data_IF_171453130474
#
_entry.id   IF_171453130474
#
_cell.length_a   1.000
_cell.length_b   1.000
_cell.length_c   1.000
_cell.angle_alpha   90.00
_cell.angle_beta   90.00
_cell.angle_gamma   90.00
#
_symmetry.space_group_name_H-M   'P 1'
#
loop_
_entity.id
_entity.type
_entity.pdbx_description
1 polymer ?
#
# COMPACT_ATOMS: atom_id res chain seq x y z
N UNK A 1 -28.68 63.88 35.87
CA UNK A 1 -27.76 64.37 36.82
C UNK A 1 -26.55 64.20 35.61
N UNK A 2 -26.20 65.10 34.88
CA UNK A 2 -24.50 65.93 34.80
C UNK A 2 -23.63 64.71 34.27
N UNK A 3 -23.65 64.74 32.88
CA UNK A 3 -22.87 65.63 32.07
C UNK A 3 -20.91 65.25 31.92
N UNK A 4 -20.29 65.40 31.08
CA UNK A 4 -19.20 65.60 30.86
C UNK A 4 -18.35 64.73 30.58
N UNK A 5 -17.71 64.00 28.98
CA UNK A 5 -16.30 63.51 28.44
C UNK A 5 -15.45 64.79 28.58
N UNK A 6 -14.14 65.32 28.26
CA UNK A 6 -12.98 63.97 27.95
C UNK A 6 -11.65 64.12 28.77
N UNK A 7 -10.83 63.49 28.45
CA UNK A 7 -9.59 63.62 29.30
C UNK A 7 -8.35 63.40 27.97
N UNK A 8 -7.36 64.26 27.94
CA UNK A 8 -6.29 64.20 26.37
C UNK A 8 -5.45 62.95 26.31
N UNK A 9 -5.18 62.41 25.41
CA UNK A 9 -3.66 62.43 24.52
C UNK A 9 -2.17 62.58 25.23
N UNK A 10 -1.29 61.09 24.80
CA UNK A 10 0.13 61.53 24.98
C UNK A 10 0.22 61.02 23.27
N UNK A 11 1.03 61.60 22.67
CA UNK A 11 1.77 60.87 21.17
C UNK A 11 2.81 60.00 21.46
N UNK A 12 2.57 58.91 20.34
CA UNK A 12 3.89 58.24 20.12
C UNK A 12 3.61 58.27 17.98
N UNK A 13 4.21 58.55 17.26
CA UNK A 13 4.03 58.43 15.97
C UNK A 13 5.16 57.76 16.02
N UNK A 14 4.71 56.34 15.28
CA UNK A 14 5.67 55.61 14.39
C UNK A 14 5.48 55.37 12.82
N UNK A 15 6.34 56.16 12.04
CA UNK A 15 6.30 56.13 10.28
C UNK A 15 6.15 54.84 9.82
N UNK A 16 5.22 54.12 9.61
CA UNK A 16 5.21 52.97 9.01
C UNK A 16 5.41 53.38 6.96
N UNK A 17 6.50 53.11 6.42
CA UNK A 17 6.32 53.66 5.25
C UNK A 17 5.73 52.65 4.23
N UNK A 18 4.72 53.74 3.51
CA UNK A 18 3.92 53.52 2.42
C UNK A 18 4.69 52.54 1.44
N UNK A 19 4.24 51.26 1.41
CA UNK A 19 4.56 50.15 0.37
C UNK A 19 3.10 50.13 -0.13
N UNK A 20 3.13 50.97 -1.40
CA UNK A 20 2.15 51.06 -2.42
C UNK A 20 2.46 49.73 -3.32
N UNK A 21 1.80 48.61 -3.31
CA UNK A 21 1.77 47.46 -4.47
C UNK A 21 -0.03 47.43 -4.69
N UNK A 22 -0.04 47.66 -5.96
CA UNK A 22 -0.97 47.50 -6.29
C UNK A 22 -1.95 46.46 -6.50
N UNK A 23 -3.33 46.66 -5.99
CA UNK A 23 -4.48 45.99 -5.96
C UNK A 23 -4.68 45.29 -7.43
N UNK A 24 -4.21 44.10 -7.57
CA UNK A 24 -4.27 42.75 -9.04
C UNK A 24 -5.47 41.99 -8.62
N UNK A 25 -6.43 41.90 -9.31
CA UNK A 25 -7.51 41.44 -9.39
C UNK A 25 -7.49 39.84 -9.27
N UNK A 26 -8.75 39.59 -8.04
CA UNK A 26 -8.95 38.32 -8.03
C UNK A 26 -9.03 37.31 -9.04
N UNK A 27 -8.15 36.31 -9.43
CA UNK A 27 -8.64 34.95 -10.04
C UNK A 27 -8.91 34.17 -8.76
N UNK A 28 -10.04 33.73 -7.99
CA UNK A 28 -10.21 32.82 -7.19
C UNK A 28 -10.39 31.37 -8.06
N UNK A 29 -8.73 31.13 -7.78
CA UNK A 29 -8.36 29.99 -8.14
C UNK A 29 -8.63 29.16 -6.81
N UNK A 30 -9.48 28.13 -6.51
CA UNK A 30 -9.22 27.43 -5.34
C UNK A 30 -8.33 26.21 -6.09
N UNK A 31 -6.89 26.29 -5.72
CA UNK A 31 -5.57 25.79 -5.90
C UNK A 31 -5.85 24.44 -4.90
N UNK A 32 -6.59 23.40 -5.48
CA UNK A 32 -7.09 22.30 -4.86
C UNK A 32 -5.59 21.83 -4.34
N UNK A 33 -5.14 21.38 -3.06
CA UNK A 33 -4.41 20.42 -2.77
C UNK A 33 -3.90 19.47 -3.89
N UNK A 34 -2.26 19.84 -4.33
CA UNK A 34 -1.81 18.59 -5.43
C UNK A 34 -2.30 17.47 -4.87
N UNK A 35 -3.14 16.52 -4.85
CA UNK A 35 -3.08 15.27 -4.33
C UNK A 35 -2.03 14.29 -4.50
N UNK A 36 -0.99 14.12 -3.68
CA UNK A 36 0.21 13.35 -4.09
C UNK A 36 -0.43 12.25 -5.03
N UNK A 37 0.22 11.50 -6.10
CA UNK A 37 -0.10 10.72 -6.45
C UNK A 37 0.76 9.29 -6.12
N UNK A 38 0.21 8.79 -6.15
CA UNK A 38 0.46 6.66 -5.53
C UNK A 38 2.12 6.84 -6.49
N UNK A 39 2.87 6.23 -5.12
CA UNK A 39 4.02 5.93 -5.76
C UNK A 39 4.58 4.66 -6.24
N UNK A 40 5.40 4.77 -7.15
CA UNK A 40 5.10 3.18 -8.05
C UNK A 40 6.41 1.89 -6.84
N UNK A 41 5.56 0.57 -7.00
CA UNK A 41 6.49 -0.03 -6.28
C UNK A 41 7.75 -0.09 -7.29
N UNK A 42 8.78 -0.27 -6.52
CA UNK A 42 10.15 -0.60 -7.56
C UNK A 42 10.89 -1.46 -7.81
N UNK A 43 10.43 -2.74 -6.50
CA UNK A 43 10.82 -4.01 -6.48
C UNK A 43 11.34 -4.57 -4.75
N UNK A 44 11.37 -5.76 -5.18
CA UNK A 44 11.18 -6.67 -3.67
C UNK A 44 10.61 -8.14 -3.74
N UNK A 45 10.24 -8.63 -2.44
CA UNK A 45 9.63 -10.30 -2.49
C UNK A 45 8.97 -10.32 -1.40
N UNK A 46 7.52 -11.51 -1.56
CA UNK A 46 7.41 -11.76 -0.43
C UNK A 46 7.89 -13.21 -0.31
N UNK A 47 8.00 -13.41 1.43
CA UNK A 47 8.32 -15.04 1.71
C UNK A 47 7.06 -15.26 2.40
N UNK A 48 6.10 -16.33 1.38
CA UNK A 48 5.19 -16.78 2.16
C UNK A 48 4.96 -18.28 2.08
N UNK A 49 4.57 -18.92 2.93
CA UNK A 49 3.96 -20.54 2.82
C UNK A 49 2.49 -20.08 3.18
N UNK A 50 1.70 -20.92 2.02
CA UNK A 50 0.74 -21.06 2.24
C UNK A 50 -0.46 -21.17 3.37
N UNK A 51 -0.01 -22.39 4.12
CA UNK A 51 0.12 -22.58 5.50
C UNK A 51 1.40 -23.72 5.67
N UNK A 52 2.38 -23.23 6.53
CA UNK A 52 3.11 -24.04 7.40
C UNK A 52 3.08 -25.39 7.16
N UNK A 53 1.59 -25.88 7.58
CA UNK A 53 1.85 -27.12 7.70
C UNK A 53 1.27 -27.80 6.63
N UNK A 54 0.89 -27.04 5.64
CA UNK A 54 0.61 -27.53 4.14
C UNK A 54 2.20 -28.03 3.26
N UNK A 55 2.92 -26.86 4.03
CA UNK A 55 4.38 -26.43 3.36
C UNK A 55 4.98 -27.93 3.87
N UNK A 56 5.08 -28.25 4.78
CA UNK A 56 5.54 -29.39 6.16
C UNK A 56 5.05 -30.65 5.05
N UNK A 57 3.97 -30.80 5.31
CA UNK A 57 3.19 -32.16 4.62
C UNK A 57 3.64 -32.36 3.20
N UNK A 58 3.68 -31.73 1.88
CA UNK A 58 4.10 -31.75 0.70
C UNK A 58 5.55 -32.02 0.61
N UNK A 59 6.43 -31.09 1.50
CA UNK A 59 7.89 -31.35 1.65
C UNK A 59 8.46 -32.54 2.49
N UNK A 60 7.83 -33.09 3.43
CA UNK A 60 8.17 -34.66 3.89
C UNK A 60 7.81 -36.12 3.23
N UNK A 61 7.19 -35.77 2.00
CA UNK A 61 7.20 -36.78 1.01
C UNK A 61 6.84 -36.56 -0.52
N UNK A 62 7.35 -34.99 -1.01
CA UNK A 62 7.26 -34.50 -2.01
C UNK A 62 8.05 -33.73 -2.51
N UNK A 63 7.57 -32.85 -3.41
CA UNK A 63 8.44 -31.90 -3.76
C UNK A 63 7.83 -30.29 -4.25
N UNK A 64 8.76 -29.16 -3.92
CA UNK A 64 7.73 -27.68 -3.68
C UNK A 64 9.02 -26.95 -4.35
N UNK A 65 8.60 -26.33 -5.28
CA UNK A 65 9.56 -25.61 -6.67
C UNK A 65 9.06 -24.38 -6.84
N UNK A 66 9.81 -23.51 -6.85
CA UNK A 66 11.23 -23.21 -6.18
C UNK A 66 11.46 -24.11 -4.67
N UNK A 67 12.84 -24.59 -4.66
CA UNK A 67 12.99 -24.99 -3.10
C UNK A 67 12.94 -24.05 -1.91
N UNK A 68 12.40 -24.01 -0.97
CA UNK A 68 12.39 -23.35 0.12
C UNK A 68 13.82 -22.55 0.65
N UNK A 69 13.25 -21.34 0.86
CA UNK A 69 14.12 -20.34 1.00
C UNK A 69 14.54 -20.08 3.08
N UNK A 70 15.17 -20.40 3.40
CA UNK A 70 14.80 -20.34 5.18
C UNK A 70 13.46 -21.58 5.53
N UNK A 71 13.48 -22.17 5.12
CA UNK A 71 12.10 -22.85 5.33
C UNK A 71 10.31 -22.33 4.49
N UNK A 72 10.51 -20.85 4.06
CA UNK A 72 9.55 -20.28 2.96
C UNK A 72 9.37 -20.31 1.66
N UNK A 73 8.36 -20.54 1.22
CA UNK A 73 8.29 -20.15 -0.12
C UNK A 73 8.65 -18.63 -0.88
N UNK A 74 9.37 -18.23 -1.68
CA UNK A 74 9.88 -16.91 -2.15
C UNK A 74 9.17 -16.54 -3.21
N UNK A 75 8.42 -15.33 -3.42
CA UNK A 75 7.77 -14.87 -4.36
C UNK A 75 8.24 -13.49 -5.21
N UNK A 76 9.32 -13.42 -6.15
CA UNK A 76 9.85 -12.38 -6.45
C UNK A 76 9.51 -11.42 -7.54
N UNK A 77 10.41 -10.44 -7.23
CA UNK A 77 9.45 -9.11 -8.24
C UNK A 77 8.25 -8.49 -7.93
N UNK A 78 8.24 -7.87 -6.72
CA UNK A 78 7.42 -7.05 -5.93
C UNK A 78 7.49 -5.59 -7.19
N UNK A 79 5.94 -5.57 -7.88
CA UNK A 79 5.43 -4.23 -8.77
C UNK A 79 3.68 -3.98 -8.25
N UNK A 80 3.77 -2.64 -8.40
CA UNK A 80 2.03 -2.02 -8.21
C UNK A 80 2.94 -0.37 -7.85
N UNK A 81 1.42 0.22 -6.88
CA UNK A 81 1.23 1.37 -6.56
C UNK A 81 0.98 2.01 -5.05
N UNK A 82 1.47 2.53 -4.33
CA UNK A 82 1.00 3.42 -3.18
C UNK A 82 0.51 4.37 -2.87
N UNK A 83 -0.31 4.87 -2.75
CA UNK A 83 -0.66 6.33 -2.01
C UNK A 83 0.16 6.61 -0.74
N UNK A 84 1.50 7.08 -0.22
CA UNK A 84 2.06 7.09 0.63
C UNK A 84 1.46 8.27 1.92
N UNK A 85 0.18 8.94 1.86
CA UNK A 85 -0.66 9.37 2.67
C UNK A 85 -1.45 8.95 3.13
N UNK A 86 -2.36 8.17 2.56
CA UNK A 86 -3.19 6.79 3.27
C UNK A 86 -3.09 5.44 3.55
N UNK A 87 -1.64 5.08 3.24
CA UNK A 87 -0.93 3.84 3.10
C UNK A 87 -1.88 2.94 2.20
N UNK A 88 -3.11 3.45 1.20
CA UNK A 88 -3.38 2.41 0.32
C UNK A 88 -2.84 2.32 -1.00
N UNK A 89 -2.87 1.08 -1.22
CA UNK A 89 -2.62 0.55 -2.95
C UNK A 89 -2.52 -1.10 -3.01
N UNK A 90 -1.96 -1.14 -4.06
CA UNK A 90 -1.71 -2.68 -4.03
C UNK A 90 0.13 -3.30 -4.75
N UNK A 91 0.06 -4.18 -3.95
CA UNK A 91 1.52 -5.31 -4.57
C UNK A 91 1.03 -5.92 -5.04
N UNK A 92 1.82 -6.59 -5.85
CA UNK A 92 1.57 -7.84 -6.77
C UNK A 92 3.01 -8.13 -6.43
N UNK A 93 3.23 -9.66 -6.42
CA UNK A 93 4.19 -10.41 -6.59
C UNK A 93 4.30 -11.50 -7.79
N UNK A 94 5.49 -11.09 -8.62
CA UNK A 94 5.85 -12.60 -9.41
C UNK A 94 6.45 -14.13 -9.13
N UNK A 95 6.60 -14.82 -9.88
CA UNK A 95 7.18 -16.28 -9.69
C UNK A 95 5.85 -16.53 -9.30
N UNK A 96 5.90 -18.35 -9.14
CA UNK A 96 4.82 -19.10 -8.48
C UNK A 96 5.76 -20.24 -7.74
N UNK A 97 4.35 -21.03 -6.97
CA UNK A 97 5.68 -22.56 -6.01
C UNK A 97 4.31 -23.47 -6.83
N UNK A 98 5.23 -24.39 -7.06
CA UNK A 98 4.57 -25.48 -7.01
C UNK A 98 4.58 -26.77 -6.31
N UNK A 99 3.93 -27.26 -5.71
CA UNK A 99 3.65 -28.27 -4.73
C UNK A 99 3.56 -29.58 -5.54
N UNK A 100 4.15 -30.42 -5.06
CA UNK A 100 3.58 -32.20 -5.94
C UNK A 100 3.60 -32.83 -4.94
N UNK A 101 2.94 -34.27 -4.55
CA UNK A 101 2.97 -35.10 -3.86
C UNK A 101 2.72 -36.19 -4.25
N UNK A 102 2.96 -37.91 -3.44
CA UNK A 102 1.58 -38.97 -4.04
C UNK A 102 1.75 -39.22 -5.31
N UNK A 103 3.40 -39.25 -5.80
CA UNK A 103 3.42 -39.33 -7.40
C UNK A 103 2.70 -38.82 -8.82
N UNK A 104 2.19 -37.67 -7.95
CA UNK A 104 1.62 -36.70 -8.53
C UNK A 104 0.35 -36.33 -9.13
N UNK A 105 -0.26 -37.01 -7.81
CA UNK A 105 -1.51 -37.31 -7.08
C UNK A 105 -2.12 -35.46 -6.89
N UNK A 106 -0.96 -35.06 -6.10
CA UNK A 106 -1.14 -33.57 -5.56
C UNK A 106 -0.40 -32.56 -6.28
N UNK A 107 -1.05 -32.15 -7.18
CA UNK A 107 -0.36 -31.17 -7.93
C UNK A 107 -1.29 -29.93 -8.03
N UNK A 108 0.00 -28.85 -7.40
CA UNK A 108 -1.12 -27.45 -6.69
C UNK A 108 0.21 -26.16 -7.32
N UNK A 109 -0.03 -25.62 -8.02
CA UNK A 109 0.59 -24.06 -8.63
C UNK A 109 -0.30 -23.23 -7.76
N UNK A 110 0.83 -22.18 -7.12
CA UNK A 110 0.20 -21.15 -6.59
C UNK A 110 0.87 -19.99 -6.90
N UNK A 111 0.21 -18.89 -7.47
CA UNK A 111 0.57 -17.58 -8.44
C UNK A 111 0.06 -16.95 -8.23
N UNK A 112 0.68 -15.53 -9.05
CA UNK A 112 -0.12 -14.09 -8.83
C UNK A 112 -0.24 -13.66 -7.38
N UNK A 113 0.69 -13.70 -6.53
CA UNK A 113 0.23 -13.62 -5.26
C UNK A 113 -0.04 -11.54 -4.95
N UNK A 114 -0.84 -11.03 -4.48
CA UNK A 114 -1.70 -9.69 -4.38
C UNK A 114 -1.49 -9.18 -3.07
N UNK A 115 -1.21 -8.35 -2.74
CA UNK A 115 -1.58 -7.70 -1.10
C UNK A 115 -2.29 -6.88 -1.97
N UNK A 116 -3.73 -6.09 -1.74
CA UNK A 116 -4.67 -5.18 -1.42
C UNK A 116 -4.44 -4.35 -0.01
N UNK A 117 -3.87 -2.89 0.00
CA UNK A 117 -3.98 -2.76 1.12
C UNK A 117 -5.07 -1.65 1.47
N UNK A 118 -5.74 -1.74 1.93
CA UNK A 118 -7.26 -0.74 2.13
C UNK A 118 -7.17 0.19 3.14
N UNK A 119 -6.22 -0.11 4.22
CA UNK A 119 -5.74 1.30 4.89
C UNK A 119 -4.87 0.89 5.49
N UNK A 120 -4.17 2.48 6.40
CA UNK A 120 -3.16 1.88 7.71
C UNK A 120 -2.87 0.54 8.33
N UNK A 121 -2.07 -0.41 7.77
CA UNK A 121 -1.92 -1.62 8.52
C UNK A 121 -3.03 -2.54 8.44
N UNK A 122 -3.89 -2.35 7.28
CA UNK A 122 -4.68 -3.67 6.56
C UNK A 122 -4.83 -4.05 5.49
N UNK A 123 -4.76 -5.37 5.31
CA UNK A 123 -4.70 -5.37 3.38
C UNK A 123 -6.07 -6.84 3.56
N UNK A 124 -5.90 -7.62 2.02
CA UNK A 124 -6.41 -8.72 1.97
C UNK A 124 -4.99 -9.06 0.68
N UNK A 125 -4.97 -10.14 0.85
CA UNK A 125 -3.98 -11.26 0.06
C UNK A 125 -5.19 -12.21 -0.38
N UNK A 126 -4.52 -11.77 -1.73
CA UNK A 126 -5.09 -13.33 -3.05
C UNK A 126 -4.09 -13.67 -3.47
N UNK A 127 -4.29 -15.29 -3.91
CA UNK A 127 -3.73 -15.66 -5.12
C UNK A 127 -4.29 -16.58 -6.05
N UNK A 128 -3.42 -16.52 -7.23
CA UNK A 128 -4.09 -17.79 -8.25
C UNK A 128 -3.54 -19.51 -7.68
N UNK A 129 -4.71 -20.53 -7.89
CA UNK A 129 -4.15 -21.66 -7.66
C UNK A 129 -4.95 -22.28 -9.11
N UNK A 130 -3.58 -22.68 -9.16
CA UNK A 130 -4.05 -24.42 -10.70
C UNK A 130 -4.14 -25.65 -9.54
N UNK A 131 -4.88 -26.03 -9.54
CA UNK A 131 -5.04 -27.70 -9.23
C UNK A 131 -5.57 -28.59 -9.95
N UNK A 132 -5.02 -29.70 -10.77
CA UNK A 132 -4.85 -30.55 -11.50
C UNK A 132 -5.89 -30.04 -12.77
N UNK A 133 -5.32 -28.99 -13.22
CA UNK A 133 -5.72 -28.42 -14.61
C UNK A 133 -7.14 -27.31 -14.16
N UNK A 134 -7.63 -27.47 -13.08
CA UNK A 134 -8.54 -26.37 -12.83
C UNK A 134 -7.59 -25.22 -12.15
N UNK A 135 -8.16 -24.21 -12.80
CA UNK A 135 -7.69 -22.75 -12.51
C UNK A 135 -8.76 -22.03 -11.42
N UNK A 136 -8.69 -21.24 -10.63
CA UNK A 136 -9.25 -20.41 -9.24
C UNK A 136 -8.34 -19.35 -9.21
N UNK A 137 -8.75 -18.21 -9.67
CA UNK A 137 -8.04 -17.26 -9.74
C UNK A 137 -8.55 -15.64 -8.78
N UNK A 138 -7.86 -14.86 -8.20
CA UNK A 138 -7.45 -14.13 -7.09
C UNK A 138 -8.55 -14.56 -6.20
N UNK A 139 -7.99 -15.86 -5.51
CA UNK A 139 -8.32 -16.36 -4.16
C UNK A 139 -8.23 -15.61 -3.25
N UNK A 140 -9.00 -14.95 -2.18
CA UNK A 140 -8.86 -14.67 -0.61
C UNK A 140 -8.27 -15.13 0.10
N UNK A 141 -7.17 -15.34 0.19
CA UNK A 141 -6.22 -16.14 1.17
C UNK A 141 -6.24 -16.03 2.71
N UNK A 142 -6.04 -14.61 3.13
CA UNK A 142 -6.18 -13.74 4.12
C UNK A 142 -6.71 -12.33 4.51
N UNK A 143 -6.90 -12.42 5.15
CA UNK A 143 -6.47 -10.76 5.72
C UNK A 143 -5.58 -10.36 6.89
N UNK A 144 -4.55 -9.11 6.13
CA UNK A 144 -3.37 -8.88 7.01
C UNK A 144 -4.00 -7.27 7.77
N UNK A 145 -3.29 -7.75 9.10
CA UNK A 145 -3.51 -6.64 10.25
C UNK A 145 -2.34 -6.48 11.23
#
# INVERSE_FOLDING_TARGET
MRTSLPGRVRRGLATLLTGALAAGLAVGGVVAPAQAAAADVQGGSATWNFKDSWTGYVGGSGTITPPLEGGQSVYPSASGAMDLQTAVGDVRFGGSVHYSAHGGVLDVTVSDLRLAVTSPGVGVLTADFVSSGTTSDDVKVATCR
#
